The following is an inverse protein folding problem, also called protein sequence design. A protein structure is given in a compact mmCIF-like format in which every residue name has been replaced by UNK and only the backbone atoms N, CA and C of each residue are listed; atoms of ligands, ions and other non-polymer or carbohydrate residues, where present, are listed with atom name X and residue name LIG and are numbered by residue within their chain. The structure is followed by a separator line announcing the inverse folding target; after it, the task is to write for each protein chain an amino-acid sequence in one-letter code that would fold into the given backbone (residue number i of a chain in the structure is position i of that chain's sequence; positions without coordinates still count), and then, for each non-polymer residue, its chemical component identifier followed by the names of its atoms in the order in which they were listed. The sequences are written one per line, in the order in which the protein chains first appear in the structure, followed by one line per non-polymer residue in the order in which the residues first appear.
data_IF_012915941051
#
_entry.id   IF_012915941051
#
_cell.length_a   1.000
_cell.length_b   1.000
_cell.length_c   1.000
_cell.angle_alpha   90.00
_cell.angle_beta   90.00
_cell.angle_gamma   90.00
#
_symmetry.space_group_name_H-M   'P 1'
#
loop_
_entity.id
_entity.type
_entity.pdbx_description
1 polymer ?
#
# COMPACT_ATOMS: atom_id res chain seq x y z
N UNK A 1 2.15 54.32 -63.93
CA UNK A 1 1.81 53.16 -64.45
C UNK A 1 3.03 52.04 -63.76
N UNK A 2 2.92 50.54 -63.90
CA UNK A 2 3.44 49.23 -63.83
C UNK A 2 2.22 48.94 -62.67
N UNK A 3 1.58 47.78 -63.37
CA UNK A 3 0.85 46.71 -62.28
C UNK A 3 1.55 45.33 -61.94
N UNK A 4 1.60 45.35 -60.52
CA UNK A 4 2.20 44.00 -59.65
C UNK A 4 1.26 42.99 -59.43
N UNK A 5 0.88 41.78 -60.03
CA UNK A 5 -0.08 40.97 -59.89
C UNK A 5 -0.16 40.36 -58.59
N UNK A 6 -1.13 39.89 -57.93
CA UNK A 6 -1.07 39.45 -56.50
C UNK A 6 -1.20 38.18 -56.81
N UNK A 7 -0.36 37.11 -56.60
CA UNK A 7 -0.42 35.76 -56.69
C UNK A 7 -1.08 35.38 -55.18
N UNK A 8 -2.67 34.82 -55.00
CA UNK A 8 -3.48 34.56 -54.13
C UNK A 8 -2.06 33.13 -53.58
N UNK A 9 -1.54 32.62 -52.91
CA UNK A 9 -1.44 31.65 -52.14
C UNK A 9 -2.12 31.03 -51.35
N UNK A 10 -2.44 29.78 -51.75
CA UNK A 10 -3.87 28.89 -50.98
C UNK A 10 -2.68 28.23 -49.87
N UNK A 11 -2.68 28.35 -48.94
CA UNK A 11 -2.32 27.60 -47.32
C UNK A 11 -3.13 26.74 -47.03
N UNK A 12 -2.70 25.70 -47.26
CA UNK A 12 -3.21 23.99 -46.93
C UNK A 12 -2.56 24.16 -45.44
N UNK A 13 -3.55 24.82 -44.44
CA UNK A 13 -2.73 23.85 -42.92
C UNK A 13 -3.31 22.87 -43.10
N UNK A 14 -2.20 21.54 -42.88
CA UNK A 14 -2.13 20.60 -42.81
C UNK A 14 -2.10 20.51 -41.23
N UNK A 15 -3.35 19.87 -40.51
CA UNK A 15 -3.08 19.56 -39.11
C UNK A 15 -1.67 19.12 -38.84
N UNK A 16 -0.92 20.02 -38.36
CA UNK A 16 0.57 18.77 -37.75
C UNK A 16 -0.16 18.24 -36.28
N UNK A 17 -0.11 17.13 -36.69
CA UNK A 17 -0.24 16.34 -35.20
C UNK A 17 0.54 16.57 -34.44
N UNK A 18 0.32 16.87 -33.43
CA UNK A 18 1.41 17.01 -32.33
C UNK A 18 1.89 15.20 -32.17
N UNK A 19 3.36 15.57 -32.83
CA UNK A 19 4.10 14.23 -32.68
C UNK A 19 4.04 13.65 -30.91
N UNK A 20 3.65 12.51 -30.31
CA UNK A 20 3.62 12.73 -28.97
C UNK A 20 5.13 12.03 -28.89
N UNK A 21 5.91 12.82 -27.94
CA UNK A 21 7.08 12.48 -27.77
C UNK A 21 7.23 11.10 -26.66
N UNK A 22 7.30 9.50 -26.88
CA UNK A 22 7.11 8.48 -26.49
C UNK A 22 8.30 8.66 -25.25
N UNK A 23 8.31 8.55 -23.65
CA UNK A 23 9.86 8.81 -23.57
C UNK A 23 10.68 7.28 -23.71
N UNK A 24 11.88 7.16 -23.51
CA UNK A 24 12.56 6.35 -23.36
C UNK A 24 12.68 5.26 -22.17
N UNK A 25 11.66 4.00 -22.20
CA UNK A 25 11.78 2.85 -20.52
C UNK A 25 12.97 2.00 -21.36
N UNK A 26 13.50 1.98 -20.23
CA UNK A 26 14.79 1.03 -20.57
C UNK A 26 14.27 -0.59 -19.46
N UNK A 27 13.40 -1.01 -20.29
CA UNK A 27 13.04 -2.76 -20.12
C UNK A 27 13.76 -3.79 -20.04
N UNK A 28 13.62 -4.21 -18.80
CA UNK A 28 14.38 -5.51 -18.52
C UNK A 28 13.46 -6.85 -17.50
N UNK A 29 12.91 -7.76 -18.85
CA UNK A 29 12.20 -8.27 -18.45
C UNK A 29 12.90 -9.84 -17.62
N UNK A 30 12.09 -9.57 -16.29
CA UNK A 30 12.53 -10.96 -15.83
C UNK A 30 11.97 -12.39 -16.07
N UNK A 31 13.03 -13.43 -16.06
CA UNK A 31 12.98 -14.78 -16.79
C UNK A 31 12.54 -15.01 -18.23
N UNK A 32 13.53 -13.65 -18.95
CA UNK A 32 13.38 -14.12 -20.54
C UNK A 32 14.95 -13.98 -20.38
N UNK A 33 15.57 -14.79 -21.51
CA UNK A 33 16.85 -14.72 -21.98
C UNK A 33 17.29 -13.12 -22.66
N UNK A 34 18.07 -12.78 -22.19
CA UNK A 34 18.77 -11.04 -22.58
C UNK A 34 18.58 -10.94 -24.09
N UNK A 35 18.85 -11.18 -24.94
CA UNK A 35 19.13 -11.65 -26.30
C UNK A 35 17.66 -11.35 -26.64
N UNK A 36 16.80 -12.38 -26.56
CA UNK A 36 15.44 -12.41 -26.73
C UNK A 36 14.85 -11.55 -26.06
N UNK A 37 14.74 -11.13 -25.30
CA UNK A 37 14.29 -10.11 -24.49
C UNK A 37 14.48 -7.99 -24.99
N UNK A 38 15.60 -8.14 -25.90
CA UNK A 38 15.91 -7.00 -26.63
C UNK A 38 15.43 -7.12 -27.86
N UNK A 39 15.47 -8.69 -28.79
CA UNK A 39 14.61 -8.73 -29.49
C UNK A 39 13.26 -8.73 -29.79
N UNK A 40 12.61 -8.90 -28.72
CA UNK A 40 11.07 -8.33 -28.80
C UNK A 40 10.85 -7.30 -28.17
N UNK A 41 11.83 -5.99 -27.74
CA UNK A 41 11.60 -4.99 -27.51
C UNK A 41 12.16 -3.74 -28.61
N UNK A 42 12.78 -4.54 -29.22
CA UNK A 42 12.78 -4.35 -30.68
C UNK A 42 11.66 -4.13 -31.99
N UNK A 43 11.15 -5.16 -31.99
CA UNK A 43 10.06 -5.54 -32.22
C UNK A 43 9.01 -5.31 -31.97
N UNK A 44 8.55 -4.80 -30.98
CA UNK A 44 7.51 -3.89 -30.68
C UNK A 44 7.19 -2.72 -30.93
N UNK A 45 8.39 -1.87 -30.69
CA UNK A 45 8.98 -0.23 -31.14
C UNK A 45 8.29 -0.23 -32.40
N UNK A 46 8.08 -1.24 -32.72
CA UNK A 46 7.21 -0.53 -34.63
C UNK A 46 5.72 -1.17 -34.64
N UNK A 47 5.28 -1.37 -33.64
CA UNK A 47 3.69 -1.91 -32.93
C UNK A 47 3.20 -0.48 -32.99
N UNK A 48 1.94 -0.38 -33.98
CA UNK A 48 0.91 0.83 -33.15
C UNK A 48 0.49 1.40 -31.93
N UNK A 49 0.91 0.01 -30.94
CA UNK A 49 0.38 0.29 -29.32
C UNK A 49 1.37 0.54 -28.56
N UNK A 50 2.82 0.90 -29.11
CA UNK A 50 3.71 0.85 -28.48
C UNK A 50 3.60 2.45 -27.67
N UNK A 51 3.52 3.27 -28.64
CA UNK A 51 3.64 4.89 -27.96
C UNK A 51 2.46 4.85 -26.58
N UNK A 52 0.89 4.33 -26.81
CA UNK A 52 0.49 4.26 -26.14
C UNK A 52 0.86 3.24 -24.23
N UNK A 53 1.12 2.25 -25.18
CA UNK A 53 1.89 1.14 -23.70
C UNK A 53 2.72 1.71 -23.20
N UNK A 54 3.89 2.70 -23.46
CA UNK A 54 4.80 3.16 -22.94
C UNK A 54 4.44 4.61 -22.23
N UNK A 55 3.40 5.57 -22.25
CA UNK A 55 3.02 6.46 -22.10
C UNK A 55 2.09 6.05 -20.85
N UNK A 56 1.59 4.96 -20.91
CA UNK A 56 0.32 4.47 -19.90
C UNK A 56 1.10 4.13 -18.68
N UNK A 57 2.29 3.45 -18.53
CA UNK A 57 3.41 3.12 -17.57
C UNK A 57 3.92 4.74 -17.22
N UNK A 58 4.63 5.01 -18.15
CA UNK A 58 5.68 6.36 -17.54
C UNK A 58 4.53 7.63 -17.36
N UNK A 59 3.32 7.81 -17.70
CA UNK A 59 2.42 8.24 -16.78
C UNK A 59 2.20 8.05 -15.34
N UNK A 60 1.72 7.05 -15.17
CA UNK A 60 1.58 5.98 -13.95
C UNK A 60 2.74 6.45 -12.61
N UNK A 61 3.76 6.07 -13.37
CA UNK A 61 5.27 6.93 -12.75
C UNK A 61 5.30 8.12 -12.78
N UNK A 62 4.99 9.14 -13.30
CA UNK A 62 4.66 10.74 -13.01
C UNK A 62 3.70 11.02 -12.13
N UNK A 63 2.80 10.14 -12.35
CA UNK A 63 1.53 10.61 -11.13
C UNK A 63 1.46 9.84 -9.85
N UNK A 64 3.03 9.05 -9.80
CA UNK A 64 3.47 8.32 -8.29
C UNK A 64 1.91 6.93 -8.65
N UNK A 65 1.56 6.89 -9.02
CA UNK A 65 0.59 5.51 -9.06
C UNK A 65 1.37 4.05 -8.69
N UNK A 66 0.80 3.68 -8.23
CA UNK A 66 1.27 2.00 -7.21
C UNK A 66 0.66 1.07 -8.00
N UNK A 67 -0.52 1.37 -8.70
CA UNK A 67 -0.86 0.34 -9.76
C UNK A 67 -1.86 0.92 -11.11
N UNK A 68 -1.90 0.68 -11.97
CA UNK A 68 -3.11 0.55 -13.15
C UNK A 68 -3.82 -0.87 -13.31
N UNK A 69 -5.25 -0.37 -13.43
CA UNK A 69 -5.93 -1.54 -13.70
C UNK A 69 -6.83 -0.87 -14.86
N UNK A 70 -6.82 -1.63 -16.19
CA UNK A 70 -7.51 -1.50 -17.07
C UNK A 70 -8.19 -3.25 -17.23
N UNK A 71 -9.75 -2.68 -17.43
CA UNK A 71 -10.77 -3.27 -17.80
C UNK A 71 -11.52 -3.06 -19.13
N UNK A 72 -11.27 -4.23 -19.65
CA UNK A 72 -11.53 -4.83 -20.74
C UNK A 72 -13.07 -4.79 -21.30
N UNK A 73 -13.50 -4.58 -22.12
CA UNK A 73 -15.29 -5.02 -22.52
C UNK A 73 -15.35 -4.40 -24.37
N UNK A 74 -16.66 -5.32 -24.56
CA UNK A 74 -16.88 -5.71 -26.22
C UNK A 74 -16.44 -3.91 -26.88
N UNK A 75 -16.26 -2.89 -26.21
CA UNK A 75 -16.23 -1.33 -26.81
C UNK A 75 -15.17 -0.94 -26.39
N UNK A 76 -14.45 -1.21 -25.47
CA UNK A 76 -13.32 -0.61 -25.59
C UNK A 76 -12.49 -1.35 -23.79
N UNK A 77 -11.90 -0.15 -23.69
CA UNK A 77 -10.71 -0.33 -22.31
C UNK A 77 -10.95 1.25 -21.49
N UNK A 78 -11.33 0.84 -20.04
CA UNK A 78 -11.29 1.80 -19.45
C UNK A 78 -9.77 1.78 -18.32
N UNK A 79 -8.68 2.61 -18.68
CA UNK A 79 -7.38 2.49 -17.91
C UNK A 79 -7.73 3.33 -16.51
N UNK A 80 -7.61 3.19 -14.98
CA UNK A 80 -7.76 3.66 -14.20
C UNK A 80 -6.19 3.29 -13.32
N UNK A 81 -5.94 4.94 -12.88
CA UNK A 81 -4.63 4.50 -11.43
C UNK A 81 -4.93 4.86 -10.19
N UNK A 82 -4.06 4.19 -9.57
CA UNK A 82 -4.00 4.13 -7.95
C UNK A 82 -2.84 5.05 -7.91
N UNK A 83 -3.36 6.63 -7.20
CA UNK A 83 -2.91 7.04 -6.82
C UNK A 83 -2.97 7.54 -5.44
N UNK A 84 -1.60 7.11 -4.10
CA UNK A 84 -2.37 8.00 -2.89
C UNK A 84 -3.10 6.76 -2.36
N UNK A 85 -3.40 5.44 -3.05
CA UNK A 85 -4.43 4.61 -2.51
C UNK A 85 -5.89 5.09 -3.20
N UNK A 86 -6.16 5.91 -3.84
CA UNK A 86 -7.41 6.01 -4.89
C UNK A 86 -7.11 5.76 -6.67
N UNK A 87 -8.47 5.28 -6.55
CA UNK A 87 -8.35 5.06 -8.25
C UNK A 87 -9.01 6.27 -8.72
N UNK A 88 -8.51 6.97 -9.91
CA UNK A 88 -8.54 7.47 -10.87
C UNK A 88 -8.74 6.91 -12.17
N UNK A 89 -10.07 7.26 -12.60
CA UNK A 89 -10.65 6.96 -14.26
C UNK A 89 -9.71 7.26 -15.11
N UNK A 90 -8.88 7.25 -16.27
CA UNK A 90 -8.41 7.88 -17.57
C UNK A 90 -9.87 7.53 -18.73
N UNK A 91 -9.01 8.50 -19.60
CA UNK A 91 -10.14 8.63 -20.61
C UNK A 91 -10.51 7.22 -21.28
N UNK A 92 -11.61 6.96 -21.89
CA UNK A 92 -12.13 5.24 -22.16
C UNK A 92 -11.02 5.37 -23.27
N UNK A 93 -10.45 4.39 -23.94
CA UNK A 93 -9.89 3.68 -24.90
C UNK A 93 -10.65 2.62 -25.76
N UNK A 94 -10.69 3.34 -27.49
CA UNK A 94 -11.23 2.24 -27.83
C UNK A 94 -10.24 0.88 -28.04
N UNK A 95 -11.50 0.05 -29.18
CA UNK A 95 -11.01 -1.59 -28.95
C UNK A 95 -9.98 -1.49 -29.44
N UNK A 96 -9.51 -1.04 -30.50
CA UNK A 96 -8.50 -0.78 -31.46
C UNK A 96 -6.90 -0.63 -31.11
N UNK A 97 -6.88 0.38 -29.93
CA UNK A 97 -5.81 1.12 -29.45
C UNK A 97 -5.95 0.12 -28.21
N UNK A 98 -6.92 -0.02 -27.62
CA UNK A 98 -6.72 -1.20 -26.11
C UNK A 98 -5.94 -2.27 -26.60
N UNK A 99 -6.62 -3.15 -27.40
CA UNK A 99 -5.63 -4.34 -27.97
C UNK A 99 -4.50 -4.28 -28.43
N UNK A 100 -4.31 -3.17 -29.35
CA UNK A 100 -3.00 -3.31 -29.67
C UNK A 100 -1.81 -2.57 -28.05
N UNK A 101 -2.15 -1.73 -27.31
CA UNK A 101 -1.27 -1.77 -26.12
C UNK A 101 -1.10 -2.88 -25.55
N UNK A 102 -2.19 -3.97 -24.96
CA UNK A 102 -2.11 -4.95 -24.46
C UNK A 102 -0.98 -5.98 -25.38
N UNK A 103 -1.29 -6.36 -26.25
CA UNK A 103 -0.64 -7.05 -27.45
C UNK A 103 0.93 -6.81 -27.10
N UNK A 104 1.33 -5.59 -27.42
CA UNK A 104 2.58 -5.15 -26.88
C UNK A 104 3.18 -5.45 -25.83
N UNK A 105 2.33 -4.91 -24.44
CA UNK A 105 2.87 -5.24 -23.06
C UNK A 105 3.02 -7.13 -22.87
N UNK A 106 1.96 -7.49 -23.68
CA UNK A 106 2.32 -9.70 -23.55
C UNK A 106 3.59 -9.60 -24.48
N UNK A 107 3.84 -8.87 -25.45
CA UNK A 107 5.14 -9.65 -26.35
C UNK A 107 6.28 -8.84 -25.70
N UNK A 108 6.17 -7.99 -24.92
CA UNK A 108 7.23 -7.41 -24.33
C UNK A 108 7.93 -8.48 -22.70
N UNK A 109 6.54 -9.07 -22.68
CA UNK A 109 6.76 -10.03 -20.90
C UNK A 109 6.61 -11.72 -21.29
N UNK A 110 7.02 -11.70 -23.01
CA UNK A 110 7.39 -13.11 -23.39
C UNK A 110 5.76 -14.15 -23.02
N UNK A 111 4.84 -13.56 -22.66
CA UNK A 111 3.46 -13.92 -22.91
C UNK A 111 2.57 -14.51 -24.09
N UNK A 112 1.38 -14.82 -24.15
CA UNK A 112 1.12 -15.35 -25.28
C UNK A 112 -0.09 -13.93 -25.57
N UNK A 113 -0.09 -13.43 -26.43
CA UNK A 113 -1.31 -12.06 -26.85
C UNK A 113 -2.60 -13.28 -27.24
N UNK A 114 -3.27 -13.66 -27.59
CA UNK A 114 -3.63 -14.46 -27.86
C UNK A 114 -5.18 -15.45 -27.18
N UNK A 115 -4.33 -15.44 -25.84
CA UNK A 115 -4.58 -16.07 -24.58
C UNK A 115 -4.81 -14.96 -24.02
N UNK A 116 -6.42 -14.76 -23.95
CA UNK A 116 -7.52 -13.60 -22.73
C UNK A 116 -8.16 -14.56 -21.37
N UNK A 117 -8.19 -15.45 -21.46
CA UNK A 117 -8.98 -16.34 -20.42
C UNK A 117 -8.00 -16.57 -19.13
N UNK A 118 -6.90 -17.75 -19.80
CA UNK A 118 -6.26 -18.06 -18.46
C UNK A 118 -4.95 -16.54 -18.33
N UNK A 119 -4.96 -16.79 -16.86
CA UNK A 119 -3.98 -16.04 -15.89
C UNK A 119 -2.61 -16.28 -17.14
N UNK A 120 -2.21 -15.10 -16.66
CA UNK A 120 -0.83 -14.90 -17.37
C UNK A 120 -0.04 -13.73 -16.37
N UNK A 121 0.92 -14.08 -15.94
CA UNK A 121 1.79 -13.24 -14.75
C UNK A 121 2.95 -12.79 -15.80
N UNK A 122 3.75 -11.04 -15.59
CA UNK A 122 5.50 -10.85 -15.99
C UNK A 122 5.63 -10.03 -15.21
N UNK A 123 7.07 -10.06 -15.23
CA UNK A 123 7.28 -9.28 -14.52
C UNK A 123 8.36 -7.88 -15.42
N UNK A 124 8.78 -7.06 -14.57
CA UNK A 124 10.23 -6.66 -15.69
C UNK A 124 10.48 -5.33 -14.40
N UNK A 125 11.51 -4.93 -14.74
CA UNK A 125 12.49 -4.07 -14.41
C UNK A 125 12.72 -2.87 -15.15
N UNK A 126 12.77 -1.42 -14.78
CA UNK A 126 13.14 -0.49 -15.67
C UNK A 126 13.59 0.80 -15.01
N UNK A 127 14.87 1.36 -15.14
CA UNK A 127 15.12 3.03 -14.73
C UNK A 127 14.55 3.85 -15.68
N UNK A 128 13.86 4.95 -14.68
CA UNK A 128 12.60 5.70 -15.06
C UNK A 128 13.02 7.13 -14.00
N UNK A 129 13.62 8.11 -14.78
CA UNK A 129 14.05 9.30 -13.86
C UNK A 129 15.29 9.36 -12.89
N UNK A 130 16.17 8.36 -13.10
CA UNK A 130 17.26 7.69 -12.21
C UNK A 130 17.08 7.05 -10.81
N UNK A 131 15.20 6.90 -11.58
CA UNK A 131 15.06 5.79 -10.33
C UNK A 131 14.88 4.24 -10.71
N UNK A 132 14.97 3.52 -10.09
CA UNK A 132 15.20 1.93 -10.25
C UNK A 132 13.67 1.87 -9.60
N UNK A 133 12.31 1.20 -10.65
CA UNK A 133 10.98 0.41 -10.28
C UNK A 133 11.05 -0.92 -11.03
N UNK A 134 10.32 -1.80 -10.49
CA UNK A 134 9.86 -3.08 -10.35
C UNK A 134 8.32 -3.02 -10.56
N UNK A 135 8.16 -3.53 -11.89
CA UNK A 135 7.02 -4.16 -12.14
C UNK A 135 6.31 -5.16 -12.58
N UNK A 136 5.25 -5.17 -11.94
CA UNK A 136 4.09 -6.62 -11.99
C UNK A 136 3.46 -6.32 -12.90
N UNK A 137 3.26 -7.10 -13.99
CA UNK A 137 1.79 -7.61 -14.90
C UNK A 137 1.05 -8.48 -14.45
N UNK A 138 -0.23 -8.81 -14.60
CA UNK A 138 -0.92 -9.77 -14.46
C UNK A 138 -1.99 -9.32 -15.65
N UNK A 139 -2.87 -10.51 -16.10
CA UNK A 139 -3.81 -10.67 -16.92
C UNK A 139 -4.76 -12.10 -16.75
N UNK A 140 -5.79 -11.42 -16.41
CA UNK A 140 -6.81 -13.12 -16.11
C UNK A 140 -8.08 -12.67 -17.34
N UNK A 141 -8.75 -13.39 -17.52
CA UNK A 141 -10.07 -13.28 -18.47
C UNK A 141 -11.25 -13.07 -17.05
N UNK A 142 -12.50 -12.15 -17.53
CA UNK A 142 -13.14 -11.77 -16.48
C UNK A 142 -14.56 -12.02 -17.56
N UNK A 143 -16.01 -12.12 -16.78
CA UNK A 143 -17.26 -12.56 -17.65
C UNK A 143 -17.02 -11.42 -18.91
N UNK A 144 -17.02 -10.03 -18.62
CA UNK A 144 -17.11 -8.91 -19.15
C UNK A 144 -15.95 -8.60 -20.42
N UNK A 145 -14.94 -9.40 -20.39
CA UNK A 145 -13.42 -9.42 -21.05
C UNK A 145 -12.62 -9.93 -20.49
N UNK A 146 -11.23 -8.96 -20.56
CA UNK A 146 -10.13 -9.37 -19.87
C UNK A 146 -9.76 -8.13 -18.89
N UNK A 147 -9.42 -8.45 -17.94
CA UNK A 147 -8.72 -7.61 -17.01
C UNK A 147 -7.33 -7.44 -16.52
N UNK A 148 -6.74 -6.38 -16.55
CA UNK A 148 -5.01 -6.33 -16.34
C UNK A 148 -4.56 -5.59 -15.23
N UNK A 149 -3.68 -5.99 -14.87
CA UNK A 149 -3.48 -5.36 -13.29
C UNK A 149 -1.77 -4.95 -13.58
N UNK A 150 -1.30 -3.88 -14.10
CA UNK A 150 -0.30 -3.52 -12.96
C UNK A 150 0.00 -3.52 -11.67
N UNK A 151 1.66 -3.52 -10.80
CA UNK A 151 1.84 -3.49 -9.59
C UNK A 151 3.11 -2.60 -10.18
N UNK A 152 3.28 -1.24 -9.26
CA UNK A 152 4.90 -0.47 -9.26
C UNK A 152 5.08 -0.23 -7.95
N UNK A 153 6.02 -0.59 -8.58
CA UNK A 153 7.15 -0.85 -6.85
C UNK A 153 8.89 -0.27 -7.20
N UNK A 154 9.41 0.90 -6.15
CA UNK A 154 10.51 1.59 -6.58
C UNK A 154 11.57 -0.15 -6.46
N UNK A 155 12.56 -0.41 -6.59
CA UNK A 155 13.12 -1.30 -6.26
C UNK A 155 14.04 -1.17 -5.08
N UNK A 156 14.38 -0.16 -4.82
CA UNK A 156 15.45 0.35 -3.12
C UNK A 156 14.08 0.92 -2.33
N UNK A 157 13.72 0.41 -1.37
CA UNK A 157 12.81 0.98 -0.20
C UNK A 157 12.97 2.22 0.22
N UNK A 158 12.17 2.86 0.22
CA UNK A 158 12.28 4.47 0.76
C UNK A 158 12.59 5.17 2.12
N UNK A 159 11.78 4.20 2.32
CA UNK A 159 11.67 4.27 4.25
C UNK A 159 12.46 3.04 4.88
N UNK A 160 12.86 3.69 6.11
CA UNK A 160 13.90 2.65 6.82
C UNK A 160 13.30 2.65 8.15
N UNK A 161 13.10 3.61 8.59
CA UNK A 161 12.97 3.57 10.27
C UNK A 161 11.19 3.81 10.53
N UNK A 162 11.15 3.75 12.15
CA UNK A 162 9.54 3.95 12.67
C UNK A 162 9.30 5.12 12.39
N UNK A 163 10.42 6.39 12.35
CA UNK A 163 9.96 7.90 12.04
C UNK A 163 9.65 8.13 10.76
N UNK A 164 10.34 7.33 9.71
CA UNK A 164 9.89 7.38 8.36
C UNK A 164 8.28 7.32 7.46
N UNK A 165 7.86 5.98 8.75
CA UNK A 165 6.58 5.93 8.77
C UNK A 165 5.62 6.50 9.39
N UNK A 166 5.71 7.96 9.83
CA UNK A 166 5.48 8.71 10.89
C UNK A 166 4.92 8.43 12.32
N UNK A 167 5.85 7.53 12.98
CA UNK A 167 5.23 6.73 13.86
C UNK A 167 6.08 7.67 14.90
N UNK A 168 5.16 8.42 15.90
CA UNK A 168 5.55 8.94 17.34
C UNK A 168 6.39 8.43 18.43
N UNK A 169 7.37 9.09 18.88
CA UNK A 169 8.21 8.79 19.58
C UNK A 169 7.86 7.82 20.68
N UNK A 170 7.31 8.34 21.90
CA UNK A 170 6.31 7.19 22.47
C UNK A 170 5.71 5.75 22.04
N UNK A 171 5.29 5.93 20.93
CA UNK A 171 4.87 4.67 19.94
C UNK A 171 5.99 3.92 19.75
N UNK A 172 6.67 4.75 19.60
CA UNK A 172 7.90 3.54 18.87
C UNK A 172 8.93 2.99 19.97
N UNK A 173 8.88 3.71 21.05
CA UNK A 173 9.55 3.26 22.36
C UNK A 173 8.89 2.39 22.39
N UNK A 174 7.43 2.01 23.07
CA UNK A 174 6.64 1.29 23.62
C UNK A 174 7.01 -0.12 22.82
N UNK A 175 6.50 -0.01 21.25
CA UNK A 175 6.65 -0.54 20.21
C UNK A 175 7.93 -1.65 20.45
N UNK A 176 9.22 -1.21 20.70
CA UNK A 176 11.00 -1.94 20.51
C UNK A 176 11.00 -2.45 22.13
N UNK A 177 10.18 -1.62 23.05
CA UNK A 177 9.94 -2.53 24.56
C UNK A 177 8.84 -3.80 24.13
N UNK A 178 8.14 -3.39 23.37
CA UNK A 178 7.51 -5.04 23.48
C UNK A 178 8.08 -6.14 22.24
N UNK A 179 8.81 -5.40 21.40
CA UNK A 179 9.81 -6.33 20.08
C UNK A 179 10.86 -7.13 21.01
N UNK A 180 11.54 -6.45 21.75
CA UNK A 180 12.94 -6.61 23.02
C UNK A 180 12.33 -7.05 23.95
N UNK A 181 11.11 -7.56 24.08
CA UNK A 181 10.97 -8.27 25.65
C UNK A 181 11.74 -9.69 25.12
N UNK A 182 11.78 -10.26 27.23
CA UNK A 182 12.52 -11.21 26.74
C UNK A 182 11.41 -12.55 26.85
N UNK A 183 9.92 -12.57 27.09
CA UNK A 183 9.14 -13.48 26.50
C UNK A 183 7.75 -12.97 25.95
N UNK A 184 6.87 -13.35 25.15
CA UNK A 184 5.62 -13.03 24.80
C UNK A 184 5.34 -13.27 23.48
N UNK A 185 4.13 -12.50 23.37
CA UNK A 185 3.80 -12.21 21.68
C UNK A 185 3.48 -10.95 21.23
N UNK A 186 3.98 -9.92 20.05
CA UNK A 186 3.73 -8.95 19.55
C UNK A 186 3.23 -9.19 18.11
N UNK A 187 1.75 -8.62 18.20
CA UNK A 187 1.23 -9.05 16.83
C UNK A 187 1.10 -7.30 15.95
N UNK A 188 1.76 -7.65 14.90
CA UNK A 188 1.50 -6.26 14.10
C UNK A 188 0.58 -6.82 12.57
N UNK A 189 -0.64 -5.74 12.58
CA UNK A 189 -1.77 -5.89 11.54
C UNK A 189 -1.82 -4.24 11.00
N UNK A 190 -2.47 -4.72 9.86
CA UNK A 190 -2.86 -3.73 9.21
C UNK A 190 -4.14 -4.40 7.94
N UNK A 191 -5.51 -3.25 7.38
CA UNK A 191 -6.13 -3.82 6.82
C UNK A 191 -5.47 -3.57 5.57
N UNK A 192 -6.02 -4.69 4.36
CA UNK A 192 -5.44 -5.59 3.50
C UNK A 192 -5.03 -3.93 3.01
N UNK A 193 -4.53 -3.69 1.89
CA UNK A 193 -3.52 -2.25 1.10
C UNK A 193 -3.05 -1.72 1.77
N UNK A 194 -3.25 -1.52 3.28
CA UNK A 194 -2.92 -0.56 4.01
C UNK A 194 -1.16 -0.66 4.49
N UNK A 195 -0.52 -1.49 3.65
CA UNK A 195 1.07 -1.49 3.97
C UNK A 195 1.75 -2.36 4.95
N UNK A 196 1.31 -3.31 5.61
CA UNK A 196 1.60 -4.14 6.29
C UNK A 196 3.02 -4.74 6.35
N UNK A 197 3.02 -5.36 4.60
CA UNK A 197 4.58 -5.78 4.31
C UNK A 197 5.86 -4.66 4.76
N UNK A 198 5.57 -3.27 4.38
CA UNK A 198 6.07 -2.19 4.83
C UNK A 198 6.59 -2.11 6.47
N UNK A 199 5.48 -1.79 6.65
CA UNK A 199 5.73 -1.96 8.35
C UNK A 199 6.07 -3.47 9.25
N UNK A 200 5.68 -4.37 8.90
CA UNK A 200 6.47 -5.67 9.56
C UNK A 200 7.84 -5.60 9.23
N UNK A 201 8.74 -5.45 7.73
CA UNK A 201 9.67 -5.09 7.35
C UNK A 201 10.39 -4.40 8.67
N UNK A 202 9.43 -2.82 8.28
CA UNK A 202 10.31 -1.96 9.26
C UNK A 202 11.04 -2.28 10.67
N UNK A 203 9.33 -2.72 11.03
CA UNK A 203 9.68 -2.98 12.95
C UNK A 203 10.65 -4.36 13.05
N UNK A 204 10.46 -5.19 11.88
CA UNK A 204 11.75 -6.35 12.39
C UNK A 204 13.21 -5.62 12.67
N UNK A 205 13.31 -4.76 11.55
CA UNK A 205 14.48 -4.39 11.21
C UNK A 205 15.47 -3.24 12.04
N UNK A 206 14.48 -2.64 12.69
CA UNK A 206 14.27 -1.37 13.51
C UNK A 206 14.30 -2.57 15.22
N UNK A 207 14.08 -4.11 15.65
CA UNK A 207 14.34 -4.42 16.79
C UNK A 207 15.85 -4.91 17.05
N UNK A 208 16.35 -5.27 17.92
CA UNK A 208 17.30 -5.51 18.67
C UNK A 208 17.48 -7.01 17.57
N UNK A 209 18.32 -7.09 17.95
CA UNK A 209 18.73 -8.43 16.64
C UNK A 209 19.95 -8.69 16.56
N UNK A 210 20.72 -7.58 17.76
CA UNK A 210 22.31 -8.38 17.35
C UNK A 210 22.76 -8.91 19.11
N UNK A 211 21.71 -9.51 20.19
CA UNK A 211 21.72 -9.70 21.29
C UNK A 211 20.76 -11.24 21.31
N UNK A 212 20.11 -11.53 20.24
CA UNK A 212 19.55 -12.48 20.26
C UNK A 212 19.49 -13.21 18.89
N UNK A 213 18.87 -14.61 19.36
CA UNK A 213 18.92 -15.16 17.61
C UNK A 213 17.72 -15.02 17.36
N UNK A 214 17.10 -14.39 16.01
CA UNK A 214 16.10 -14.29 15.64
C UNK A 214 15.79 -15.23 14.58
N UNK A 215 15.16 -16.07 14.55
CA UNK A 215 14.51 -16.74 13.11
C UNK A 215 12.61 -16.26 12.73
N UNK A 216 13.03 -16.61 11.23
CA UNK A 216 11.40 -16.29 10.37
C UNK A 216 11.42 -17.67 9.50
N UNK A 217 10.13 -17.91 10.27
CA UNK A 217 9.25 -19.17 9.01
C UNK A 217 8.72 -19.16 8.63
N UNK A 218 8.65 -19.49 6.90
CA UNK A 218 7.73 -18.60 6.29
C UNK A 218 7.57 -19.44 4.95
N UNK A 219 6.58 -19.48 4.16
CA UNK A 219 6.30 -19.88 3.28
C UNK A 219 6.97 -19.98 1.70
N UNK A 220 8.04 -20.27 1.29
CA UNK A 220 8.53 -20.09 0.44
C UNK A 220 8.00 -19.41 -0.84
N UNK A 221 6.76 -19.30 -0.91
CA UNK A 221 6.31 -18.74 -2.39
C UNK A 221 5.98 -17.35 -1.86
N UNK A 222 5.62 -17.14 -0.38
CA UNK A 222 5.50 -15.55 -0.02
C UNK A 222 6.72 -14.71 0.42
N UNK A 223 7.79 -15.64 0.23
CA UNK A 223 9.27 -14.88 0.46
C UNK A 223 9.42 -13.44 0.35
N UNK A 224 9.83 -12.59 1.17
CA UNK A 224 10.14 -11.22 1.27
C UNK A 224 11.58 -10.86 1.01
N UNK A 225 11.71 -9.99 1.17
CA UNK A 225 13.54 -9.35 1.22
C UNK A 225 13.76 -9.87 2.58
N UNK A 226 15.19 -10.31 2.95
CA UNK A 226 15.98 -10.52 3.49
C UNK A 226 16.12 -9.58 4.73
N UNK A 227 16.05 -9.86 6.15
CA UNK A 227 16.24 -9.05 7.31
C UNK A 227 16.91 -9.30 7.76
N UNK A 228 18.00 -7.81 8.04
CA UNK A 228 19.81 -8.06 8.55
C UNK A 228 19.35 -9.17 9.96
N UNK A 229 20.33 -10.21 10.36
CA UNK A 229 20.31 -10.86 11.45
C UNK A 229 18.97 -11.12 11.68
N UNK A 230 17.96 -11.97 10.70
CA UNK A 230 17.40 -12.54 10.86
C UNK A 230 17.51 -14.11 10.49
N UNK A 231 17.66 -15.30 10.47
CA UNK A 231 17.93 -16.53 9.90
C UNK A 231 16.49 -16.96 9.61
N UNK A 232 16.37 -17.05 7.93
CA UNK A 232 15.39 -17.09 7.42
C UNK A 232 15.10 -19.35 7.10
N UNK A 233 14.09 -19.30 7.52
CA UNK A 233 13.45 -20.54 6.99
C UNK A 233 12.70 -21.49 5.79
N UNK A 234 12.14 -21.97 5.38
CA UNK A 234 11.21 -21.96 4.27
C UNK A 234 10.67 -23.21 4.48
N UNK A 235 9.49 -23.54 4.28
CA UNK A 235 8.89 -24.71 4.14
C UNK A 235 8.31 -24.30 2.71
N UNK A 236 7.70 -25.86 2.08
CA UNK A 236 6.76 -25.56 0.55
C UNK A 236 6.07 -26.67 0.40
N UNK A 237 5.11 -26.62 -0.72
CA UNK A 237 4.14 -27.88 -0.89
C UNK A 237 5.25 -28.75 -1.89
N UNK A 238 5.28 -30.08 -1.33
CA UNK A 238 5.84 -30.91 -1.90
C UNK A 238 7.20 -31.16 -1.88
N UNK A 239 7.82 -30.41 -0.20
CA UNK A 239 9.05 -30.18 0.32
C UNK A 239 9.33 -30.40 2.10
N UNK A 240 9.50 -29.93 2.76
CA UNK A 240 9.45 -29.75 4.07
C UNK A 240 8.17 -28.89 4.63
N UNK A 241 7.61 -29.46 5.29
CA UNK A 241 5.73 -29.39 5.62
C UNK A 241 6.60 -28.16 6.65
N UNK A 242 5.78 -27.28 7.17
CA UNK A 242 5.65 -26.04 8.33
C UNK A 242 5.95 -26.78 9.44
N UNK A 243 5.56 -27.63 9.63
CA UNK A 243 6.03 -28.10 11.51
C UNK A 243 7.09 -28.99 10.74
N UNK A 244 7.43 -29.85 10.10
CA UNK A 244 8.88 -30.20 10.36
C UNK A 244 10.17 -29.08 10.44
N UNK A 245 9.57 -28.07 9.22
CA UNK A 245 11.05 -26.81 10.02
C UNK A 245 10.87 -26.45 10.97
N UNK A 246 9.80 -26.07 11.52
CA UNK A 246 9.36 -25.55 13.19
C UNK A 246 10.03 -26.92 13.83
N UNK A 247 10.48 -27.86 13.82
CA UNK A 247 11.15 -28.94 14.51
C UNK A 247 12.22 -28.81 14.37
N UNK A 248 12.73 -28.53 13.36
CA UNK A 248 14.16 -28.21 13.21
C UNK A 248 14.90 -27.01 13.67
N UNK A 249 13.92 -25.93 13.55
CA UNK A 249 14.28 -24.74 13.94
C UNK A 249 14.27 -24.73 15.54
N UNK A 250 13.67 -25.28 16.03
CA UNK A 250 13.62 -25.73 17.78
C UNK A 250 14.62 -25.97 18.17
N UNK A 251 15.23 -27.31 17.79
CA UNK A 251 16.57 -28.08 18.13
C UNK A 251 17.57 -26.75 17.59
N UNK A 252 17.46 -25.44 17.19
CA UNK A 252 18.80 -24.38 17.52
C UNK A 252 18.05 -23.51 18.63
N UNK A 253 17.13 -23.92 19.19
CA UNK A 253 16.73 -22.84 20.72
C UNK A 253 17.38 -21.82 20.19
N UNK A 254 16.50 -20.98 19.33
CA UNK A 254 15.85 -19.31 19.26
C UNK A 254 15.32 -18.27 19.69
N UNK A 255 15.68 -17.25 20.05
CA UNK A 255 15.61 -16.40 21.44
C UNK A 255 13.90 -15.96 20.74
N UNK A 256 14.03 -15.54 19.68
CA UNK A 256 12.54 -15.06 18.97
C UNK A 256 12.30 -15.96 17.68
N UNK A 257 10.75 -16.13 17.94
CA UNK A 257 10.16 -16.75 16.65
C UNK A 257 9.77 -15.45 15.93
N UNK A 258 10.23 -15.09 14.24
CA UNK A 258 9.44 -15.01 13.49
C UNK A 258 8.14 -15.49 12.81
N UNK A 259 7.00 -15.34 12.98
CA UNK A 259 6.07 -16.08 12.22
C UNK A 259 5.23 -15.25 11.23
N UNK A 260 5.26 -14.90 10.09
CA UNK A 260 4.41 -13.91 9.05
C UNK A 260 2.73 -14.25 9.23
N UNK A 261 2.42 -15.68 9.21
CA UNK A 261 1.23 -16.30 9.58
C UNK A 261 1.37 -17.24 11.18
N UNK A 262 0.45 -17.20 11.64
CA UNK A 262 0.23 -18.45 12.82
C UNK A 262 -0.23 -19.65 11.95
N UNK A 263 0.79 -20.90 11.72
CA UNK A 263 0.58 -21.69 10.87
C UNK A 263 0.23 -23.06 11.48
N UNK A 264 -1.37 -23.13 10.99
CA UNK A 264 -1.89 -24.59 12.34
C UNK A 264 -1.67 -24.77 13.35
N UNK A 265 -2.63 -25.32 14.11
CA UNK A 265 -2.48 -25.19 15.61
C UNK A 265 -1.55 -25.91 16.22
N UNK A 266 -0.95 -27.09 15.56
CA UNK A 266 0.08 -27.81 16.16
C UNK A 266 1.24 -27.00 16.27
N UNK A 267 1.76 -26.07 15.34
CA UNK A 267 2.93 -24.94 15.86
C UNK A 267 2.71 -23.82 16.64
N UNK A 268 1.27 -23.52 16.68
CA UNK A 268 0.60 -23.07 17.47
C UNK A 268 0.77 -22.91 18.73
N UNK A 269 0.55 -24.88 19.15
CA UNK A 269 0.92 -25.15 20.54
C UNK A 269 2.55 -25.28 20.74
N UNK A 270 2.78 -25.91 19.70
CA UNK A 270 4.36 -26.15 20.28
C UNK A 270 4.96 -24.51 20.51
N UNK A 271 5.09 -23.74 19.64
CA UNK A 271 5.38 -22.45 20.07
C UNK A 271 4.63 -21.91 21.26
N UNK A 272 3.98 -22.01 21.98
CA UNK A 272 3.21 -21.89 23.20
C UNK A 272 3.94 -22.69 24.10
N UNK A 273 4.34 -23.82 24.10
CA UNK A 273 5.36 -24.35 24.80
C UNK A 273 6.79 -23.47 25.18
N UNK A 274 6.91 -23.65 24.15
CA UNK A 274 8.34 -22.41 23.65
C UNK A 274 8.35 -20.85 24.48
N UNK A 275 7.30 -20.27 24.43
CA UNK A 275 7.15 -19.24 25.20
C UNK A 275 7.22 -19.25 27.11
N UNK A 276 5.73 -20.33 27.24
CA UNK A 276 5.72 -20.72 28.23
C UNK A 276 7.05 -21.25 29.07
N UNK A 277 7.94 -22.27 28.54
CA UNK A 277 8.96 -23.17 29.43
C UNK A 277 10.10 -22.17 29.08
N UNK A 278 10.31 -21.97 27.96
CA UNK A 278 11.47 -21.46 27.70
C UNK A 278 12.38 -20.05 27.75
N UNK A 279 11.12 -19.25 28.11
CA UNK A 279 11.05 -17.57 27.97
C UNK A 279 11.30 -17.37 26.43
N UNK A 280 10.54 -17.64 25.03
CA UNK A 280 10.77 -17.25 24.05
C UNK A 280 10.04 -15.93 24.08
N UNK A 281 10.10 -15.57 22.72
CA UNK A 281 9.31 -14.57 22.24
C UNK A 281 8.56 -14.85 20.74
N UNK A 282 7.32 -14.19 20.54
CA UNK A 282 6.85 -14.71 18.94
C UNK A 282 6.48 -13.06 18.59
N UNK A 283 6.58 -12.79 17.24
CA UNK A 283 6.26 -11.70 16.47
C UNK A 283 5.58 -12.15 15.36
N UNK A 284 3.88 -11.72 14.90
CA UNK A 284 3.45 -12.52 14.24
C UNK A 284 2.76 -10.95 13.20
N UNK A 285 1.82 -11.40 12.01
CA UNK A 285 1.68 -10.52 11.71
C UNK A 285 -0.05 -11.00 11.03
N UNK A 286 -1.42 -10.10 10.99
CA UNK A 286 -2.25 -10.61 10.79
C UNK A 286 -3.09 -9.29 9.29
N UNK A 287 -4.01 -9.51 8.84
CA UNK A 287 -4.34 -8.75 7.59
C UNK A 287 -6.07 -7.83 9.02
N UNK A 288 -6.26 -7.16 9.32
CA UNK A 288 -7.27 -6.69 10.45
C UNK A 288 -7.52 -5.67 10.17
N UNK A 289 -8.86 -5.04 10.65
CA UNK A 289 -9.11 -3.64 10.28
C UNK A 289 -8.71 -2.95 11.54
N UNK A 290 -8.47 -3.81 12.94
CA UNK A 290 -7.74 -2.57 13.67
C UNK A 290 -7.25 -3.59 15.06
N UNK A 291 -6.61 -3.19 16.17
CA UNK A 291 -6.38 -3.89 17.00
C UNK A 291 -6.62 -4.73 17.66
N UNK A 292 -8.15 -4.65 17.96
CA UNK A 292 -9.00 -5.31 18.61
C UNK A 292 -9.47 -6.50 17.77
N UNK A 293 -9.87 -6.00 16.40
CA UNK A 293 -9.87 -7.53 15.54
C UNK A 293 -9.10 -7.93 15.09
N UNK A 294 -7.78 -7.61 15.24
CA UNK A 294 -6.76 -8.29 14.71
C UNK A 294 -6.20 -9.83 15.94
N UNK A 295 -6.73 -9.03 17.06
CA UNK A 295 -6.32 -10.29 18.55
C UNK A 295 -7.70 -11.55 18.34
N UNK A 296 -8.60 -10.57 18.14
CA UNK A 296 -10.02 -11.38 18.30
C UNK A 296 -10.03 -12.57 16.72
N UNK A 297 -9.10 -11.99 15.63
CA UNK A 297 -9.05 -13.06 14.81
C UNK A 297 -8.07 -14.20 14.78
N UNK A 298 -7.27 -13.88 15.67
CA UNK A 298 -6.10 -14.97 16.27
C UNK A 298 -6.58 -15.58 17.20
N UNK A 299 -7.55 -15.26 18.44
CA UNK A 299 -8.10 -15.95 19.40
C UNK A 299 -8.96 -17.10 18.90
N UNK A 300 -10.08 -16.58 18.19
CA UNK A 300 -11.31 -17.28 17.36
C UNK A 300 -10.42 -18.50 16.10
N UNK A 301 -9.44 -17.66 15.16
CA UNK A 301 -8.78 -19.11 14.50
C UNK A 301 -8.09 -19.68 15.71
N UNK A 302 -8.10 -19.45 16.73
CA UNK A 302 -7.26 -20.77 17.76
C UNK A 302 -8.27 -21.20 19.02
N UNK A 303 -8.75 -21.85 18.67
CA UNK A 303 -9.99 -21.60 19.72
C UNK A 303 -9.12 -22.58 21.23
N UNK A 304 -8.57 -23.49 20.74
CA UNK A 304 -8.37 -24.37 21.75
C UNK A 304 -7.27 -24.01 22.55
N UNK A 305 -6.54 -23.02 21.78
CA UNK A 305 -5.10 -22.37 22.45
C UNK A 305 -5.52 -20.73 22.70
N UNK A 306 -6.62 -20.70 22.61
CA UNK A 306 -7.28 -19.06 22.98
C UNK A 306 -6.84 -17.99 24.35
N UNK A 307 -6.89 -18.86 25.34
CA UNK A 307 -6.59 -18.42 26.36
C UNK A 307 -4.95 -18.70 26.90
N UNK A 308 -4.40 -19.54 25.96
CA UNK A 308 -2.67 -19.42 26.42
C UNK A 308 -1.86 -18.28 25.01
N UNK A 309 -2.82 -18.03 24.08
CA UNK A 309 -2.04 -17.05 23.31
C UNK A 309 -2.54 -15.36 23.72
N UNK A 310 -4.40 -15.44 24.60
CA UNK A 310 -4.17 -14.00 24.94
C UNK A 310 -3.28 -14.07 26.70
N UNK A 311 -2.78 -15.22 27.26
CA UNK A 311 -1.59 -14.72 28.52
C UNK A 311 -0.88 -14.53 27.95
N UNK A 312 -0.22 -15.00 26.63
CA UNK A 312 1.25 -14.28 26.45
C UNK A 312 1.33 -12.67 25.52
N UNK A 313 0.21 -12.79 24.86
CA UNK A 313 0.31 -11.30 23.96
C UNK A 313 0.67 -10.43 25.49
N UNK A 314 1.74 -9.43 24.50
CA UNK A 314 2.50 -8.59 24.94
C UNK A 314 1.45 -7.01 24.31
N UNK A 315 1.01 -6.90 23.20
CA UNK A 315 0.68 -5.88 22.51
C UNK A 315 -0.13 -6.68 21.26
N UNK A 316 -0.82 -5.29 20.03
CA UNK A 316 -1.29 -5.19 18.95
C UNK A 316 -0.87 -4.05 18.51
N UNK A 317 0.11 -3.83 17.18
CA UNK A 317 0.08 -2.31 16.37
C UNK A 317 -0.86 -2.89 15.40
N UNK A 318 -1.65 -1.78 15.02
CA UNK A 318 -2.25 -2.05 14.06
C UNK A 318 -2.20 -0.78 13.28
N UNK A 319 -1.93 -0.14 11.53
CA UNK A 319 -1.91 0.74 11.10
C UNK A 319 -2.53 0.55 9.91
N UNK A 320 -3.33 2.29 9.55
CA UNK A 320 -3.54 2.39 8.69
C UNK A 320 -3.51 3.39 7.73
N UNK A 321 -2.91 3.12 6.18
CA UNK A 321 -2.87 4.68 5.85
C UNK A 321 -3.29 5.75 5.22
N UNK A 322 -3.23 6.95 5.77
CA UNK A 322 -3.91 7.83 5.27
C UNK A 322 -3.11 9.00 4.17
N UNK A 323 -4.23 9.59 3.35
CA UNK A 323 -3.56 11.07 2.84
C UNK A 323 -2.49 11.83 3.19
N UNK A 324 -1.64 12.22 3.14
CA UNK A 324 -1.07 13.64 3.46
C UNK A 324 -1.94 15.06 2.64
N UNK A 325 -1.69 15.86 3.17
CA UNK A 325 -1.83 17.46 2.72
C UNK A 325 -1.02 17.60 1.76
N UNK A 326 -1.46 18.14 0.54
CA UNK A 326 -0.01 18.82 -0.11
C UNK A 326 0.43 20.64 0.19
N UNK A 327 1.73 20.19 0.57
CA UNK A 327 1.93 21.39 1.54
C UNK A 327 2.17 22.97 0.69
N UNK A 328 1.98 22.32 -0.73
CA UNK A 328 2.17 23.93 -1.69
C UNK A 328 0.87 24.50 -1.88
N UNK A 329 -0.45 23.49 -1.13
CA UNK A 329 -1.69 24.25 -1.59
C UNK A 329 -2.73 24.06 -0.62
N UNK A 330 -2.50 23.73 0.62
CA UNK A 330 -3.52 22.95 1.68
C UNK A 330 -4.07 24.71 2.15
N UNK A 331 -4.91 24.46 2.42
CA UNK A 331 -5.62 25.96 2.95
C UNK A 331 -5.92 25.88 4.43
N UNK A 332 -5.27 26.96 5.30
CA UNK A 332 -5.38 26.86 6.73
C UNK A 332 -6.67 27.68 6.72
N UNK A 333 -8.15 26.78 7.70
CA UNK A 333 -9.04 27.63 8.01
C UNK A 333 -9.20 27.63 9.77
N UNK A 334 -9.74 28.46 10.13
CA UNK A 334 -10.05 28.53 11.78
C UNK A 334 -10.96 27.76 11.60
N UNK A 335 -10.51 26.85 13.16
CA UNK A 335 -12.22 25.80 13.48
C UNK A 335 -13.49 26.98 14.36
N UNK A 336 -14.49 25.88 14.03
CA UNK A 336 -15.42 26.38 15.12
C UNK A 336 -15.28 25.87 16.42
N UNK A 337 -15.53 26.93 17.72
CA UNK A 337 -15.68 26.41 19.01
C UNK A 337 -16.55 24.50 19.25
N UNK A 338 -17.39 24.44 18.32
CA UNK A 338 -18.20 23.28 18.53
C UNK A 338 -17.42 22.31 17.64
N UNK A 339 -16.66 22.53 16.39
CA UNK A 339 -15.95 21.62 15.99
C UNK A 339 -14.77 21.02 16.82
N UNK A 340 -14.14 22.28 17.41
CA UNK A 340 -13.11 21.58 18.32
C UNK A 340 -13.89 20.35 19.46
N UNK A 341 -14.80 21.59 20.06
CA UNK A 341 -15.08 20.21 21.52
C UNK A 341 -15.50 18.90 21.12
N UNK A 342 -16.58 18.86 19.49
CA UNK A 342 -16.83 17.58 19.06
C UNK A 342 -15.48 16.64 18.52
N UNK A 343 -13.92 17.38 18.38
CA UNK A 343 -13.24 16.62 17.80
C UNK A 343 -12.30 16.18 19.56
N UNK A 344 -12.41 16.49 20.64
CA UNK A 344 -11.63 16.60 21.87
C UNK A 344 -10.73 17.55 22.02
N UNK A 345 -10.65 18.48 20.60
CA UNK A 345 -9.43 19.26 21.32
C UNK A 345 -9.71 20.83 21.73
N UNK A 346 -8.96 20.95 22.60
CA UNK A 346 -8.76 22.09 23.70
C UNK A 346 -9.22 23.15 23.45
N UNK A 347 -10.45 23.79 23.42
CA UNK A 347 -10.01 25.43 23.00
C UNK A 347 -8.78 26.34 23.14
N UNK A 348 -8.75 27.15 22.14
CA UNK A 348 -7.50 27.94 22.02
C UNK A 348 -5.79 27.36 21.95
N UNK A 349 -5.93 26.43 21.80
CA UNK A 349 -4.77 25.50 21.76
C UNK A 349 -4.44 25.03 20.31
N UNK A 350 -5.24 24.90 19.72
CA UNK A 350 -5.56 24.94 17.95
C UNK A 350 -6.10 25.56 17.26
N UNK A 351 -5.29 26.98 16.68
CA UNK A 351 -5.53 28.05 16.16
C UNK A 351 -6.14 27.85 14.73
N UNK A 352 -6.00 26.38 13.80
CA UNK A 352 -5.89 26.23 12.36
C UNK A 352 -5.81 25.15 12.50
N UNK A 353 -6.70 24.56 11.37
CA UNK A 353 -7.17 23.37 10.95
C UNK A 353 -6.68 23.33 9.09
N UNK A 354 -6.60 22.56 8.55
CA UNK A 354 -6.34 22.58 7.27
C UNK A 354 -6.92 21.82 6.08
N UNK A 355 -7.19 22.16 5.18
CA UNK A 355 -8.00 21.54 4.46
C UNK A 355 -7.49 21.39 2.76
N UNK A 356 -7.74 20.38 1.72
CA UNK A 356 -7.44 20.30 0.76
C UNK A 356 -7.06 21.51 -0.06
N UNK A 357 -6.44 22.08 -1.16
CA UNK A 357 -7.44 22.77 -2.57
C UNK A 357 -7.56 21.68 -3.32
N UNK A 358 -8.41 20.85 -3.67
CA UNK A 358 -9.30 20.28 -5.01
C UNK A 358 -10.06 21.34 -5.90
N UNK A 359 -9.32 21.61 -7.08
CA UNK A 359 -9.90 22.66 -7.93
C UNK A 359 -11.79 22.16 -8.61
N UNK A 360 -12.56 22.69 -9.05
CA UNK A 360 -13.92 22.17 -9.29
C UNK A 360 -13.73 21.34 -10.53
N UNK A 361 -14.61 20.37 -11.22
CA UNK A 361 -14.59 19.42 -12.36
C UNK A 361 -14.25 21.04 -13.31
N UNK A 362 -14.06 20.38 -14.29
CA UNK A 362 -13.79 20.93 -15.55
C UNK A 362 -14.89 21.97 -15.50
N UNK A 363 -15.81 21.10 -15.69
CA UNK A 363 -17.22 21.48 -16.31
C UNK A 363 -17.65 22.68 -15.72
N UNK A 364 -17.30 22.64 -14.40
CA UNK A 364 -18.16 23.96 -12.97
C UNK A 364 -17.43 24.93 -13.17
N UNK A 365 -15.66 25.17 -13.93
CA UNK A 365 -14.95 26.12 -13.83
C UNK A 365 -15.08 27.01 -14.91
N UNK A 366 -16.53 27.90 -14.68
CA UNK A 366 -17.45 28.83 -15.03
C UNK A 366 -17.14 30.17 -14.66
N UNK A 367 -17.44 31.45 -14.93
CA UNK A 367 -18.02 32.49 -13.88
C UNK A 367 -19.21 32.49 -13.61
N UNK A 368 -19.58 33.70 -13.51
CA UNK A 368 -21.09 34.03 -13.03
C UNK A 368 -22.02 34.26 -14.59
N UNK A 369 -21.10 34.36 -15.35
CA UNK A 369 -21.59 34.58 -16.79
C UNK A 369 -21.74 33.37 -17.53
N UNK A 370 -21.35 32.17 -16.78
CA UNK A 370 -21.23 30.85 -17.78
C UNK A 370 -20.15 30.45 -19.11
N UNK A 371 -18.87 31.64 -18.39
CA UNK A 371 -17.73 31.43 -19.35
C UNK A 371 -17.26 30.55 -18.80
N UNK A 372 -16.22 29.68 -19.36
CA UNK A 372 -15.12 29.16 -19.01
C UNK A 372 -13.78 30.15 -18.35
N UNK A 373 -13.44 29.44 -16.76
CA UNK A 373 -12.39 30.42 -15.97
C UNK A 373 -11.17 29.02 -16.31
N UNK A 374 -9.91 29.36 -16.31
CA UNK A 374 -8.66 28.90 -15.86
C UNK A 374 -8.23 29.12 -14.55
N UNK A 375 -8.35 27.73 -14.21
CA UNK A 375 -8.21 27.93 -12.41
C UNK A 375 -6.61 27.47 -12.44
N UNK A 376 -5.31 27.73 -11.93
CA UNK A 376 -4.47 27.42 -11.34
C UNK A 376 -4.33 26.43 -10.72
N UNK A 377 -3.66 25.32 -11.01
CA UNK A 377 -3.85 23.99 -10.82
C UNK A 377 -2.41 23.46 -10.10
N UNK A 378 -2.15 23.33 -8.62
CA UNK A 378 -0.96 23.01 -8.35
C UNK A 378 -0.31 21.73 -8.63
N UNK A 379 0.81 22.56 -9.47
CA UNK A 379 1.65 21.71 -9.67
C UNK A 379 2.50 20.58 -9.21
N UNK A 380 2.86 20.53 -7.79
CA UNK A 380 2.81 19.23 -6.82
C UNK A 380 1.84 18.42 -6.58
N UNK A 381 0.34 18.30 -6.56
CA UNK A 381 -0.49 17.48 -6.51
C UNK A 381 -1.19 16.82 -7.90
N UNK A 382 -0.93 18.16 -8.67
CA UNK A 382 -1.51 18.24 -9.52
C UNK A 382 -3.05 18.23 -9.73
N UNK A 383 -3.52 19.05 -8.53
CA UNK A 383 -4.59 19.42 -8.34
C UNK A 383 -5.81 18.57 -7.33
N UNK A 384 -4.87 17.42 -7.14
CA UNK A 384 -5.97 16.61 -5.98
C UNK A 384 -5.33 16.97 -4.29
N UNK A 385 -5.27 17.95 -4.06
CA UNK A 385 -5.09 18.52 -2.61
C UNK A 385 -4.34 17.75 -2.27
N UNK A 386 -3.70 16.22 -2.36
CA UNK A 386 -3.03 15.18 -1.04
C UNK A 386 -1.49 15.17 -2.29
N UNK A 387 -0.92 14.77 -1.15
CA UNK A 387 0.55 14.35 -1.95
C UNK A 387 1.35 13.14 -0.91
N UNK A 388 1.05 12.32 -1.55
CA UNK A 388 1.82 10.89 -0.48
C UNK A 388 0.53 10.77 0.38
N UNK A 389 1.09 9.29 1.26
CA UNK A 389 0.69 8.98 2.22
C UNK A 389 1.36 8.62 3.41
N UNK A 390 0.98 8.66 4.82
CA UNK A 390 1.76 8.46 5.79
C UNK A 390 0.45 7.44 6.33
N UNK A 391 1.30 6.25 7.66
CA UNK A 391 0.55 5.71 8.27
C UNK A 391 0.13 6.43 9.77
N UNK A 392 -1.12 6.46 9.92
CA UNK A 392 -1.96 6.51 11.59
C UNK A 392 -1.25 4.91 12.38
N UNK A 393 -1.27 5.03 13.89
CA UNK A 393 -0.82 3.67 14.44
C UNK A 393 -1.77 3.83 15.86
N UNK A 394 -2.61 2.64 15.98
CA UNK A 394 -2.65 1.79 17.10
C UNK A 394 -2.13 1.29 17.41
N UNK A 395 -1.40 1.25 19.19
CA UNK A 395 -0.92 0.42 19.67
C UNK A 395 -1.66 -0.08 20.83
N UNK A 396 -2.54 -0.90 20.85
CA UNK A 396 -2.78 -1.49 21.97
C UNK A 396 -2.00 -2.81 22.80
N UNK A 397 -1.87 -2.18 23.83
CA UNK A 397 -0.97 -2.77 25.09
C UNK A 397 -1.88 -3.91 25.78
N UNK A 398 -1.39 -4.89 25.56
CA UNK A 398 -2.46 -5.88 26.91
C UNK A 398 -1.68 -6.47 28.11
N UNK A 399 -2.27 -5.37 28.65
CA UNK A 399 -2.06 -5.76 30.53
C UNK A 399 -2.76 -7.10 30.99
N UNK A 400 -2.92 -6.82 32.20
CA UNK A 400 -4.03 -8.04 32.54
C UNK A 400 -5.39 -7.74 32.80
N UNK A 401 -5.70 -6.03 32.91
CA UNK A 401 -7.55 -5.61 32.45
C UNK A 401 -7.49 -5.64 31.24
N UNK A 402 -6.83 -5.77 30.36
CA UNK A 402 -7.33 -5.55 28.96
C UNK A 402 -7.40 -7.29 28.47
N UNK A 403 -6.90 -8.40 29.22
CA UNK A 403 -6.75 -9.69 29.03
C UNK A 403 -8.03 -10.08 29.34
N UNK A 404 -8.20 -9.77 31.01
CA UNK A 404 -9.85 -10.01 31.39
C UNK A 404 -10.94 -9.38 30.30
N UNK A 405 -10.75 -8.37 29.72
CA UNK A 405 -11.84 -7.65 29.07
C UNK A 405 -11.84 -8.80 27.54
N UNK A 406 -10.82 -8.56 26.91
CA UNK A 406 -10.59 -9.82 25.83
C UNK A 406 -11.05 -10.95 26.10
N UNK A 407 -11.10 -11.92 27.25
CA UNK A 407 -11.98 -12.99 27.86
C UNK A 407 -13.47 -12.83 28.14
N UNK A 408 -13.44 -11.91 28.65
CA UNK A 408 -15.20 -11.84 28.68
C UNK A 408 -15.88 -11.09 27.56
N UNK A 409 -15.26 -10.43 26.94
CA UNK A 409 -16.19 -9.97 25.62
C UNK A 409 -15.79 -9.97 24.40
N UNK A 410 -14.79 -11.02 24.14
CA UNK A 410 -14.78 -11.56 22.79
C UNK A 410 -15.60 -11.78 21.83
N UNK A 411 -17.20 -12.16 22.10
CA UNK A 411 -17.91 -12.19 21.46
C UNK A 411 -19.14 -10.90 21.15
N UNK A 412 -18.65 -9.75 22.06
CA UNK A 412 -18.90 -9.08 21.70
C UNK A 412 -17.87 -7.11 21.63
N UNK A 413 -17.30 -7.48 20.40
CA UNK A 413 -16.45 -6.31 19.74
C UNK A 413 -16.69 -5.26 20.29
N UNK A 414 -17.72 -4.72 19.83
CA UNK A 414 -18.35 -3.36 20.17
C UNK A 414 -18.00 -2.93 21.45
N UNK A 415 -18.42 -3.94 22.66
CA UNK A 415 -18.44 -3.20 24.41
C UNK A 415 -16.99 -3.63 24.54
N UNK A 416 -16.21 -4.39 23.59
CA UNK A 416 -14.73 -4.52 24.16
C UNK A 416 -13.72 -3.33 23.50
N UNK A 417 -14.59 -3.08 22.29
CA UNK A 417 -13.99 -1.48 21.91
C UNK A 417 -14.24 -0.09 22.89
N UNK A 418 -15.52 -0.39 23.48
CA UNK A 418 -15.92 0.99 24.23
C UNK A 418 -15.00 0.89 25.77
N UNK A 419 -15.27 -0.35 25.82
CA UNK A 419 -14.18 -0.75 27.68
C UNK A 419 -12.39 -0.21 27.06
N UNK A 420 -11.80 -0.80 26.11
CA UNK A 420 -11.08 -0.42 25.87
C UNK A 420 -10.49 1.02 25.50
N UNK A 421 -11.29 1.68 24.93
CA UNK A 421 -11.68 3.50 24.74
C UNK A 421 -11.42 3.85 26.33
N UNK A 422 -12.52 4.12 26.95
CA UNK A 422 -12.96 3.96 28.74
C UNK A 422 -11.42 3.72 29.37
N UNK A 423 -10.44 2.72 29.20
CA UNK A 423 -9.38 2.31 29.70
C UNK A 423 -8.26 3.53 29.57
N UNK A 424 -8.28 4.39 28.30
CA UNK A 424 -7.59 5.54 27.90
C UNK A 424 -6.44 5.00 26.88
N UNK A 425 -7.55 4.17 26.21
CA UNK A 425 -6.41 3.72 24.83
C UNK A 425 -6.67 4.24 23.78
N UNK A 426 -5.51 5.09 23.50
CA UNK A 426 -5.77 6.20 21.56
C UNK A 426 -6.20 5.16 21.02
N UNK A 427 -6.92 5.19 19.80
CA UNK A 427 -7.20 4.81 18.76
C UNK A 427 -6.91 5.34 17.50
N UNK A 428 -7.46 5.28 16.17
CA UNK A 428 -7.24 5.97 15.08
C UNK A 428 -7.52 6.96 14.91
N UNK A 429 -8.73 7.19 15.94
CA UNK A 429 -10.03 8.54 15.69
C UNK A 429 -8.63 9.69 16.54
N UNK A 430 -8.28 9.55 17.60
CA UNK A 430 -7.43 10.03 18.54
C UNK A 430 -6.03 10.80 17.76
N UNK A 431 -5.55 9.80 16.91
CA UNK A 431 -4.28 9.85 16.42
C UNK A 431 -4.62 10.63 15.03
N UNK A 432 -6.06 10.51 14.12
CA UNK A 432 -5.92 11.16 13.34
C UNK A 432 -6.40 12.76 13.46
N UNK A 433 -6.76 12.64 14.60
CA UNK A 433 -7.75 14.19 14.83
C UNK A 433 -5.92 15.11 15.65
N UNK A 434 -5.28 14.38 16.20
CA UNK A 434 -3.57 14.59 15.86
C UNK A 434 -3.34 15.30 14.74
N UNK A 435 -2.99 14.29 14.15
CA UNK A 435 -2.42 14.23 12.48
C UNK A 435 -3.40 15.51 11.91
N UNK A 436 -4.59 15.72 12.33
CA UNK A 436 -5.57 17.11 11.93
C UNK A 436 -4.56 18.33 12.78
N UNK A 437 -4.52 18.46 13.52
CA UNK A 437 -4.36 19.57 14.11
C UNK A 437 -2.58 19.58 13.57
N UNK A 438 -1.96 18.95 13.11
CA UNK A 438 -0.47 19.35 12.96
C UNK A 438 -0.74 19.67 11.56
N UNK A 439 -1.82 19.64 10.93
CA UNK A 439 -2.29 19.87 9.65
C UNK A 439 -1.47 18.55 8.64
N UNK A 440 -1.20 17.49 8.57
CA UNK A 440 -0.61 16.55 7.86
C UNK A 440 -1.85 16.31 7.20
N UNK A 441 -2.98 16.06 7.83
CA UNK A 441 -3.96 15.06 7.27
C UNK A 441 -5.38 16.47 7.13
N UNK A 442 -6.59 16.02 5.99
CA UNK A 442 -8.06 17.01 6.74
C UNK A 442 -9.01 16.27 7.58
N UNK A 443 -9.83 16.86 8.39
CA UNK A 443 -10.86 15.81 8.83
C UNK A 443 -11.57 15.28 7.78
N UNK A 444 -11.77 15.86 6.44
CA UNK A 444 -12.66 15.36 5.42
C UNK A 444 -12.23 13.61 5.30
N UNK A 445 -10.39 13.75 5.49
CA UNK A 445 -9.59 12.30 4.69
C UNK A 445 -9.71 11.53 6.37
N UNK A 446 -9.98 12.11 7.32
CA UNK A 446 -9.81 10.82 8.28
C UNK A 446 -11.40 10.69 8.53
N UNK A 447 -12.08 11.50 8.12
CA UNK A 447 -13.31 10.78 8.04
C UNK A 447 -13.59 9.70 7.18
N UNK A 448 -13.07 9.72 5.70
CA UNK A 448 -12.92 8.43 4.97
C UNK A 448 -12.48 7.28 5.26
N UNK A 449 -11.34 7.21 5.64
CA UNK A 449 -10.68 6.19 6.65
C UNK A 449 -11.24 5.62 7.37
N UNK A 450 -11.76 6.34 8.25
CA UNK A 450 -12.97 5.65 9.62
C UNK A 450 -14.16 5.39 8.97
N UNK A 451 -14.74 5.65 7.51
CA UNK A 451 -15.64 4.93 7.60
C UNK A 451 -15.47 3.56 6.38
N UNK A 452 -14.20 3.47 6.30
CA UNK A 452 -13.87 1.91 5.72
C UNK A 452 -13.93 2.36 3.86
N UNK A 453 -13.97 3.78 3.17
CA UNK A 453 -14.26 4.15 1.92
C UNK A 453 -12.84 4.64 1.56
#
# INVERSE_FOLDING_TARGET
MIFGKKKKSTDNKSSAGTEIEVPNLEIKVSGVNKDEAVGLLIACRQLPGYPPAILLVTNAINTRADRILIDFSAQGAVARYRVDGIWESLPAMDRATADALLVVWKKILGLNPAERKARQDGKFATNFRDIDWVISFMSTGVPSGERVLFTIERKKPVLKTLTDLGMRDAVQETLKGMLNGDKGMVVISAPATHGLPTTWRIALENADKFVRDWVLIENKKNQEPDIINVTEYFYEDGGDSAEQVFDKVRLKQPDVYVLPSLIGPQIVEAVLGQIHKEHKHMVTRIVASDAVDALIQILKGNPKHAKALLGVAQGVLNQRLIRRLCESCKQAYQPTPQLLQKLGLPAGRVPKLYKPTIPPPPEQRVDAKGNPIEIEICKKCNGRGYFGRMALFELLVIDDNMRKAFAQLIEKPDELRKFIKQAGHSGFFEEGVLACALGQTSLEELQRILQGK
#
